data_IF_306629113285
#
_entry.id   IF_306629113285
#
_cell.length_a   1.000
_cell.length_b   1.000
_cell.length_c   1.000
_cell.angle_alpha   90.00
_cell.angle_beta   90.00
_cell.angle_gamma   90.00
#
_symmetry.space_group_name_H-M   'P 1'
#
loop_
_entity.id
_entity.type
_entity.pdbx_description
1 polymer ?
#
# COMPACT_ATOMS: atom_id res chain seq x y z
N UNK A 1 -3.65 -21.31 -55.07
CA UNK A 1 -3.44 -21.34 -54.04
C UNK A 1 -3.82 -20.49 -52.89
N UNK A 2 -5.11 -20.27 -52.69
CA UNK A 2 -6.23 -19.38 -51.99
C UNK A 2 -7.18 -19.95 -51.23
N UNK A 3 -6.91 -21.23 -51.23
CA UNK A 3 -8.16 -22.04 -50.20
C UNK A 3 -8.29 -22.50 -48.96
N UNK A 4 -6.60 -22.07 -48.09
CA UNK A 4 -6.35 -22.66 -46.83
C UNK A 4 -6.41 -21.07 -45.56
N UNK A 5 -7.00 -19.94 -45.67
CA UNK A 5 -6.90 -19.04 -45.11
C UNK A 5 -8.35 -19.18 -44.20
N UNK A 6 -9.33 -20.17 -44.68
CA UNK A 6 -10.50 -19.92 -44.46
C UNK A 6 -10.69 -21.41 -43.32
N UNK A 7 -9.57 -22.18 -43.05
CA UNK A 7 -9.78 -23.26 -42.47
C UNK A 7 -9.30 -22.53 -40.77
N UNK A 8 -8.29 -22.26 -40.71
CA UNK A 8 -7.64 -21.39 -39.30
C UNK A 8 -9.13 -20.08 -38.76
N UNK A 9 -9.96 -19.47 -39.27
CA UNK A 9 -11.03 -18.63 -38.82
C UNK A 9 -12.44 -19.66 -38.84
N UNK A 10 -12.25 -20.99 -39.51
CA UNK A 10 -13.74 -21.44 -39.28
C UNK A 10 -13.48 -22.63 -37.96
N UNK A 11 -12.02 -22.65 -37.53
CA UNK A 11 -11.41 -23.39 -36.13
C UNK A 11 -11.60 -22.15 -35.26
N UNK A 12 -11.26 -21.31 -35.62
CA UNK A 12 -11.28 -20.34 -34.32
C UNK A 12 -12.63 -19.65 -34.08
N UNK A 13 -13.63 -19.94 -34.95
CA UNK A 13 -15.27 -19.78 -35.11
C UNK A 13 -15.64 -20.37 -34.21
N UNK A 14 -15.51 -21.66 -34.27
CA UNK A 14 -16.24 -22.93 -33.98
C UNK A 14 -15.60 -23.05 -32.30
N UNK A 15 -14.53 -22.98 -31.71
CA UNK A 15 -13.66 -22.33 -30.79
C UNK A 15 -14.57 -21.64 -29.60
N UNK A 16 -14.81 -20.22 -30.33
CA UNK A 16 -15.22 -19.40 -29.97
C UNK A 16 -16.67 -19.17 -29.57
N UNK A 17 -17.61 -20.17 -30.45
CA UNK A 17 -19.02 -20.20 -30.15
C UNK A 17 -18.99 -21.49 -28.87
N UNK A 18 -18.22 -22.63 -28.73
CA UNK A 18 -17.94 -23.37 -27.79
C UNK A 18 -18.14 -22.49 -27.04
N UNK A 19 -16.92 -21.61 -26.08
CA UNK A 19 -16.72 -20.89 -25.37
C UNK A 19 -17.76 -19.83 -25.05
N UNK A 20 -18.54 -19.27 -25.70
CA UNK A 20 -19.65 -18.75 -25.64
C UNK A 20 -21.41 -19.58 -25.17
N UNK A 21 -21.14 -20.35 -25.69
CA UNK A 21 -22.22 -21.95 -24.92
C UNK A 21 -21.82 -22.13 -23.72
N UNK A 22 -20.51 -22.49 -23.31
CA UNK A 22 -19.91 -22.64 -21.84
C UNK A 22 -19.97 -21.28 -20.99
N UNK A 23 -19.51 -20.13 -21.40
CA UNK A 23 -20.09 -18.57 -20.80
C UNK A 23 -21.65 -19.32 -20.32
N UNK A 24 -22.68 -19.20 -21.55
CA UNK A 24 -23.95 -19.14 -21.17
C UNK A 24 -24.38 -19.83 -20.55
N UNK A 25 -24.23 -21.35 -20.39
CA UNK A 25 -24.59 -22.21 -19.93
C UNK A 25 -23.90 -22.12 -18.17
N UNK A 26 -22.71 -21.36 -18.13
CA UNK A 26 -22.03 -21.38 -16.63
C UNK A 26 -22.24 -19.60 -15.95
N UNK A 27 -22.82 -18.79 -16.42
CA UNK A 27 -23.29 -17.60 -16.39
C UNK A 27 -23.20 -17.30 -14.70
N UNK A 28 -23.68 -18.08 -13.85
CA UNK A 28 -23.96 -17.94 -12.41
C UNK A 28 -22.37 -18.84 -12.05
N UNK A 29 -21.46 -19.54 -12.20
CA UNK A 29 -20.09 -19.30 -11.58
C UNK A 29 -19.18 -18.36 -12.38
N UNK A 30 -19.90 -18.08 -13.33
CA UNK A 30 -18.82 -17.06 -13.63
C UNK A 30 -18.89 -15.67 -13.07
N UNK A 31 -20.23 -15.50 -12.83
CA UNK A 31 -20.50 -14.01 -12.18
C UNK A 31 -19.65 -14.86 -10.31
N UNK A 32 -19.66 -15.73 -9.58
CA UNK A 32 -19.08 -15.78 -8.72
C UNK A 32 -16.97 -15.58 -9.34
N UNK A 33 -17.20 -16.02 -10.07
CA UNK A 33 -15.50 -15.75 -10.78
C UNK A 33 -15.48 -13.91 -10.28
N UNK A 34 -16.36 -13.59 -11.15
CA UNK A 34 -16.03 -12.16 -11.48
C UNK A 34 -15.98 -11.58 -10.00
N UNK A 35 -16.87 -11.81 -9.42
CA UNK A 35 -17.32 -11.44 -8.10
C UNK A 35 -15.57 -11.53 -7.19
N UNK A 36 -15.11 -12.62 -7.14
CA UNK A 36 -13.72 -12.87 -6.47
C UNK A 36 -12.72 -11.81 -6.35
N UNK A 37 -12.70 -12.00 -8.20
CA UNK A 37 -11.81 -10.94 -8.82
C UNK A 37 -11.92 -9.34 -8.18
N UNK A 38 -13.14 -8.99 -8.20
CA UNK A 38 -13.35 -7.62 -7.77
C UNK A 38 -13.15 -7.29 -6.67
N UNK A 39 -13.51 -8.19 -5.40
CA UNK A 39 -13.03 -8.37 -4.17
C UNK A 39 -11.35 -8.42 -4.35
N UNK A 40 -10.71 -8.65 -4.54
CA UNK A 40 -9.39 -9.28 -4.55
C UNK A 40 -8.91 -7.85 -4.83
N UNK A 41 -9.36 -7.30 -6.15
CA UNK A 41 -8.83 -6.03 -6.97
C UNK A 41 -9.12 -4.96 -5.67
N UNK A 42 -10.34 -4.65 -5.46
CA UNK A 42 -10.57 -3.96 -4.43
C UNK A 42 -9.62 -4.02 -3.12
N UNK A 43 -9.76 -5.31 -2.66
CA UNK A 43 -8.51 -5.50 -1.40
C UNK A 43 -6.94 -4.93 -1.98
N UNK A 44 -6.73 -5.10 -2.91
CA UNK A 44 -5.09 -5.11 -3.23
C UNK A 44 -5.01 -3.48 -3.33
N UNK A 45 -6.54 -2.58 -4.00
CA UNK A 45 -5.75 -1.43 -3.95
C UNK A 45 -6.35 -0.24 -2.56
N UNK A 46 -7.22 -0.96 -1.96
CA UNK A 46 -7.15 -0.67 -0.62
C UNK A 46 -5.87 -0.81 -0.02
N UNK A 47 -5.19 -1.99 -0.15
CA UNK A 47 -3.98 -2.31 0.64
C UNK A 47 -2.81 -1.40 0.27
N UNK A 48 -2.66 -1.54 -1.09
CA UNK A 48 -1.73 -0.14 -1.56
C UNK A 48 -2.03 1.08 -1.12
N UNK A 49 -3.21 1.55 -1.10
CA UNK A 49 -3.88 3.00 -0.38
C UNK A 49 -3.16 3.24 1.03
N UNK A 50 -3.41 2.29 1.64
CA UNK A 50 -3.04 2.20 3.13
C UNK A 50 -1.78 1.83 3.54
N UNK A 51 -1.11 1.56 2.80
CA UNK A 51 0.72 1.65 2.64
C UNK A 51 1.02 3.30 2.67
N UNK A 52 0.77 3.63 1.20
CA UNK A 52 0.83 5.20 1.11
C UNK A 52 0.81 6.40 2.24
N UNK A 53 -0.71 6.44 2.66
CA UNK A 53 -1.06 6.95 3.43
C UNK A 53 -0.48 6.61 5.17
N UNK A 54 0.00 5.25 5.24
CA UNK A 54 0.87 4.92 6.08
C UNK A 54 2.28 5.80 6.42
N UNK A 55 2.72 5.74 5.18
CA UNK A 55 4.13 6.55 5.36
C UNK A 55 3.40 8.24 5.46
N UNK A 56 2.64 8.53 5.35
CA UNK A 56 2.30 9.67 5.09
C UNK A 56 1.86 10.13 7.02
N UNK A 57 0.74 9.75 7.17
CA UNK A 57 0.84 9.57 8.67
C UNK A 57 2.48 9.53 9.82
N UNK A 58 3.04 8.88 9.23
CA UNK A 58 4.26 8.74 10.13
C UNK A 58 5.41 9.57 9.69
N UNK A 59 5.32 10.29 8.26
CA UNK A 59 6.44 11.79 8.01
C UNK A 59 5.58 13.05 8.76
N UNK A 60 4.48 12.93 8.83
CA UNK A 60 3.37 13.84 9.84
C UNK A 60 3.57 13.88 10.97
N UNK A 61 3.09 13.16 11.49
CA UNK A 61 3.63 12.52 13.22
C UNK A 61 5.40 13.46 13.13
N UNK A 62 5.95 12.60 12.84
CA UNK A 62 7.45 12.87 13.01
C UNK A 62 7.75 14.55 12.61
N UNK A 63 7.03 15.19 11.55
CA UNK A 63 6.97 16.56 11.38
C UNK A 63 6.94 17.26 12.71
N UNK A 64 5.62 16.90 13.31
CA UNK A 64 5.61 17.77 14.41
C UNK A 64 6.40 17.37 15.66
N UNK A 65 7.46 16.69 15.81
CA UNK A 65 8.38 16.71 16.63
C UNK A 65 9.40 17.72 16.45
N UNK A 66 8.82 18.39 17.35
CA UNK A 66 10.52 19.12 17.45
C UNK A 66 11.75 18.51 18.16
N UNK A 67 13.01 18.49 17.81
CA UNK A 67 14.18 18.32 18.60
C UNK A 67 14.65 19.55 19.20
N UNK A 68 14.92 20.12 20.20
CA UNK A 68 15.70 21.12 20.81
C UNK A 68 17.30 20.50 21.00
N UNK A 69 18.09 21.58 20.45
CA UNK A 69 19.13 21.37 20.64
C UNK A 69 19.63 22.73 21.84
N UNK A 70 19.73 22.50 22.86
CA UNK A 70 20.59 24.17 23.72
C UNK A 70 21.87 24.21 23.60
N UNK A 71 22.25 25.13 23.03
CA UNK A 71 23.90 25.83 23.00
C UNK A 71 24.49 26.62 24.04
N UNK A 72 25.80 27.08 24.31
CA UNK A 72 26.03 27.65 25.31
C UNK A 72 25.90 29.13 24.64
N UNK A 73 25.56 29.60 25.69
CA UNK A 73 24.92 31.54 25.82
C UNK A 73 26.77 32.42 25.04
N UNK A 74 27.51 31.64 25.25
CA UNK A 74 29.08 32.34 24.68
C UNK A 74 29.68 32.32 23.22
N UNK A 75 28.81 31.60 22.90
CA UNK A 75 28.86 31.20 21.78
C UNK A 75 28.91 32.53 20.44
N UNK A 76 30.02 33.16 19.66
CA UNK A 76 30.11 33.72 18.59
C UNK A 76 28.97 33.84 17.40
N UNK A 77 28.03 34.89 16.96
CA UNK A 77 27.17 34.57 15.66
C UNK A 77 27.45 33.78 14.96
N UNK A 78 28.92 33.84 14.55
CA UNK A 78 29.63 33.48 13.13
C UNK A 78 29.43 31.54 13.37
N UNK A 79 29.82 31.43 14.20
CA UNK A 79 29.81 30.30 15.06
C UNK A 79 28.63 29.55 15.11
N UNK A 80 27.47 30.63 15.71
CA UNK A 80 25.85 29.96 15.42
C UNK A 80 25.47 29.59 14.06
N UNK A 81 26.02 30.54 12.94
CA UNK A 81 25.57 30.51 11.31
C UNK A 81 26.50 29.13 11.15
N UNK A 82 27.42 28.77 11.22
CA UNK A 82 28.58 27.44 10.95
C UNK A 82 27.55 26.07 10.93
N UNK A 83 27.25 26.52 12.59
CA UNK A 83 26.61 25.39 13.17
C UNK A 83 25.26 24.67 12.87
N UNK A 84 24.53 25.99 12.40
CA UNK A 84 23.15 25.98 11.34
C UNK A 84 23.26 25.26 10.00
N UNK A 85 24.49 25.94 9.70
CA UNK A 85 24.81 25.42 7.98
C UNK A 85 24.72 24.00 8.40
N UNK A 86 25.54 23.11 9.09
CA UNK A 86 26.17 21.54 9.13
C UNK A 86 25.26 21.40 9.65
N UNK A 87 24.02 21.24 10.16
CA UNK A 87 22.98 20.70 10.42
C UNK A 87 21.85 20.62 9.45
N UNK A 88 21.78 21.83 8.90
CA UNK A 88 20.80 21.61 7.29
C UNK A 88 21.61 20.53 6.60
N UNK A 89 22.60 20.65 6.21
CA UNK A 89 23.84 19.95 5.41
C UNK A 89 23.45 18.27 5.81
N UNK A 90 22.83 18.29 6.89
CA UNK A 90 23.00 16.55 7.80
C UNK A 90 21.89 15.77 6.76
N UNK A 91 22.12 14.64 6.48
CA UNK A 91 20.91 13.83 5.84
C UNK A 91 19.64 13.21 6.94
N UNK A 92 18.24 13.69 5.97
CA UNK A 92 17.20 13.51 7.06
C UNK A 92 16.96 14.70 7.85
N UNK A 93 17.13 15.54 8.22
CA UNK A 93 16.95 17.42 8.47
C UNK A 93 16.18 17.70 7.37
N UNK A 94 15.23 18.05 7.89
CA UNK A 94 13.70 18.90 7.53
C UNK A 94 14.18 19.81 7.31
N UNK A 95 14.21 20.59 8.84
CA UNK A 95 14.47 22.14 8.78
C UNK A 95 14.78 21.95 10.29
N UNK A 96 15.67 23.47 10.06
CA UNK A 96 16.89 24.06 11.21
C UNK A 96 16.05 25.59 11.75
N UNK A 97 15.76 25.79 12.76
CA UNK A 97 14.90 27.23 13.33
C UNK A 97 15.82 27.40 14.48
N UNK A 98 16.72 28.49 14.32
CA UNK A 98 17.15 29.34 15.56
C UNK A 98 16.47 30.20 16.37
N UNK A 99 16.30 30.12 17.50
CA UNK A 99 15.58 30.23 18.82
C UNK A 99 16.41 31.27 19.37
N UNK A 100 16.70 32.18 19.67
CA UNK A 100 17.38 33.31 20.77
C UNK A 100 17.05 33.26 21.88
N UNK A 101 17.38 33.49 23.11
CA UNK A 101 16.96 33.22 24.46
C UNK A 101 15.72 34.31 24.60
N UNK A 102 15.80 35.40 23.83
CA UNK A 102 14.56 36.59 23.62
C UNK A 102 13.24 35.66 23.36
N UNK A 103 13.68 35.28 21.91
CA UNK A 103 12.36 34.57 21.03
C UNK A 103 11.42 33.83 22.34
N UNK A 104 12.19 32.72 22.45
CA UNK A 104 12.47 31.36 23.71
C UNK A 104 11.40 31.81 24.85
N UNK A 105 11.84 33.14 25.64
CA UNK A 105 10.86 33.37 26.61
C UNK A 105 9.63 34.18 26.00
N UNK A 106 9.85 34.72 25.17
CA UNK A 106 8.42 35.43 24.68
C UNK A 106 7.85 34.60 24.18
N UNK A 107 7.87 33.46 23.82
CA UNK A 107 7.06 32.13 23.95
C UNK A 107 6.54 31.93 24.34
N UNK A 108 7.21 31.24 25.49
CA UNK A 108 6.93 30.30 26.72
C UNK A 108 5.90 31.41 27.72
N UNK A 109 6.17 33.01 27.65
CA UNK A 109 5.40 33.77 28.01
C UNK A 109 4.12 33.74 27.58
N UNK A 110 3.18 33.83 26.19
CA UNK A 110 2.57 33.60 25.26
C UNK A 110 1.69 32.06 25.89
N UNK A 111 2.65 31.40 25.44
CA UNK A 111 2.07 29.90 25.63
C UNK A 111 1.70 29.25 27.38
N UNK A 112 1.98 30.09 28.58
CA UNK A 112 1.76 30.36 30.00
C UNK A 112 1.12 31.23 30.48
N UNK A 113 0.32 32.35 29.35
CA UNK A 113 -0.12 33.62 29.55
C UNK A 113 -1.08 33.58 30.84
N UNK A 114 -1.35 32.17 31.02
CA UNK A 114 -2.70 32.18 32.59
C UNK A 114 -1.46 32.20 34.03
N UNK A 115 -0.33 31.67 33.79
CA UNK A 115 0.26 31.78 34.61
C UNK A 115 1.76 32.76 35.08
N UNK A 116 1.22 33.87 34.15
CA UNK A 116 2.18 35.03 33.70
C UNK A 116 2.90 35.50 35.43
N UNK A 117 2.51 35.40 36.56
CA UNK A 117 2.92 35.53 37.80
C UNK A 117 4.14 34.63 37.94
N UNK A 118 4.74 33.96 37.10
CA UNK A 118 5.81 33.01 37.41
C UNK A 118 6.95 33.70 36.39
N UNK A 119 6.81 34.57 36.12
CA UNK A 119 7.59 35.33 35.25
C UNK A 119 8.53 36.74 35.79
N UNK A 120 7.26 36.99 36.60
CA UNK A 120 7.48 38.87 37.38
C UNK A 120 8.80 38.73 38.24
N UNK A 121 9.24 37.52 39.17
CA UNK A 121 11.01 37.52 39.88
C UNK A 121 11.90 37.34 39.08
N UNK A 122 11.54 36.72 37.90
CA UNK A 122 13.22 36.39 36.98
C UNK A 122 13.81 37.79 36.42
N UNK A 123 14.98 37.92 37.24
CA UNK A 123 15.67 38.93 37.05
C UNK A 123 16.82 38.85 35.69
N UNK A 124 17.13 37.66 35.26
CA UNK A 124 17.85 37.18 34.14
C UNK A 124 17.63 36.08 33.49
N UNK A 125 17.25 36.14 32.08
CA UNK A 125 16.46 35.32 31.34
C UNK A 125 17.37 33.87 31.15
N UNK A 126 16.55 32.58 32.49
CA UNK A 126 17.05 31.52 32.64
C UNK A 126 17.19 30.38 30.86
N UNK A 127 16.46 30.71 30.34
CA UNK A 127 16.34 30.35 28.98
C UNK A 127 17.50 30.50 27.78
N UNK A 128 18.56 29.04 27.55
CA UNK A 128 19.38 29.20 26.92
C UNK A 128 18.72 29.02 25.33
N UNK A 129 19.80 29.85 24.14
CA UNK A 129 19.56 30.18 23.17
C UNK A 129 19.34 28.47 22.20
N UNK A 130 18.38 28.36 21.24
CA UNK A 130 18.46 26.30 20.91
C UNK A 130 18.09 26.69 19.45
N UNK A 131 18.68 25.40 18.84
CA UNK A 131 17.98 25.23 17.27
C UNK A 131 17.03 24.30 17.36
N UNK A 132 15.47 24.58 16.92
CA UNK A 132 15.03 23.68 16.28
C UNK A 132 15.24 22.72 15.41
N UNK A 133 15.05 21.54 15.07
CA UNK A 133 15.14 20.57 14.44
C UNK A 133 13.99 19.59 13.88
N UNK A 134 13.67 20.05 12.92
CA UNK A 134 12.79 18.83 12.54
C UNK A 134 13.50 17.51 11.40
N UNK A 135 13.21 16.39 11.78
CA UNK A 135 13.49 15.52 10.75
C UNK A 135 12.41 14.76 9.86
N UNK A 136 12.92 13.99 8.72
CA UNK A 136 12.06 13.61 8.24
C UNK A 136 11.78 12.21 8.10
N UNK A 137 12.82 11.19 9.30
CA UNK A 137 12.60 10.14 10.09
C UNK A 137 13.23 9.49 11.14
N UNK A 138 12.67 8.66 11.99
CA UNK A 138 12.96 8.58 13.43
C UNK A 138 14.46 8.12 13.02
N UNK A 139 15.16 7.06 12.08
CA UNK A 139 16.34 6.66 12.14
C UNK A 139 17.48 8.36 11.88
N UNK A 140 17.01 9.30 11.07
CA UNK A 140 17.53 10.19 11.38
C UNK A 140 17.47 11.10 12.17
N UNK A 141 16.25 11.23 12.75
CA UNK A 141 16.43 11.56 14.42
C UNK A 141 17.28 10.92 15.43
N UNK A 142 17.71 9.81 15.10
CA UNK A 142 18.26 8.66 16.47
C UNK A 142 19.77 9.05 16.05
N UNK A 143 20.11 9.33 14.48
CA UNK A 143 21.58 9.11 14.49
C UNK A 143 22.02 10.44 14.76
N UNK A 144 21.27 11.36 14.63
CA UNK A 144 21.57 12.96 15.04
C UNK A 144 21.52 13.32 16.20
N UNK A 145 21.00 12.32 17.12
CA UNK A 145 20.49 12.05 18.72
C UNK A 145 21.96 11.82 19.06
N UNK A 146 22.42 10.82 18.54
CA UNK A 146 23.81 9.93 19.08
C UNK A 146 25.14 10.78 18.79
N UNK A 147 25.06 11.73 17.38
CA UNK A 147 26.06 12.16 17.06
C UNK A 147 26.14 13.50 17.92
N UNK A 148 25.04 14.36 19.00
CA UNK A 148 25.20 15.09 19.26
C UNK A 148 25.39 15.34 20.33
N UNK A 149 25.00 14.06 21.06
CA UNK A 149 25.55 13.33 22.23
C UNK A 149 27.19 13.52 22.75
N UNK A 150 27.94 13.20 21.64
CA UNK A 150 29.27 13.39 21.90
C UNK A 150 30.09 14.74 21.48
N UNK A 151 28.78 16.07 20.94
CA UNK A 151 29.46 17.15 20.39
C UNK A 151 29.67 17.96 21.98
N UNK A 152 30.77 18.68 22.15
CA UNK A 152 31.33 19.78 23.52
C UNK A 152 30.40 20.98 23.64
N UNK A 153 29.88 21.36 22.43
CA UNK A 153 29.42 22.66 22.66
C UNK A 153 27.81 22.79 22.72
N UNK A 154 27.27 21.28 23.02
CA UNK A 154 25.24 21.23 23.03
C UNK A 154 25.82 21.46 25.00
N UNK A 155 24.82 21.73 25.24
CA UNK A 155 24.02 22.25 26.95
C UNK A 155 23.42 21.07 27.31
N UNK A 156 22.75 20.69 26.58
CA UNK A 156 21.44 19.55 26.61
C UNK A 156 20.64 19.31 25.31
N UNK A 157 19.95 18.27 25.20
CA UNK A 157 19.23 17.76 24.13
C UNK A 157 17.62 16.85 24.71
N UNK A 158 16.90 18.43 24.31
CA UNK A 158 15.51 17.63 24.75
C UNK A 158 14.90 16.87 23.07
N UNK A 159 14.93 15.60 23.17
CA UNK A 159 14.57 14.94 21.77
C UNK A 159 13.46 14.20 22.85
N UNK A 160 12.04 14.42 22.41
CA UNK A 160 10.73 13.38 22.65
C UNK A 160 10.62 12.00 22.03
N UNK A 161 12.06 11.54 22.04
CA UNK A 161 12.50 10.34 21.11
C UNK A 161 11.72 8.94 21.38
N UNK A 162 11.62 9.11 22.64
CA UNK A 162 11.20 7.48 23.20
C UNK A 162 9.68 7.62 23.11
N UNK A 163 8.80 8.74 22.80
CA UNK A 163 7.76 8.85 22.99
C UNK A 163 7.12 8.61 21.76
N UNK A 164 8.12 9.34 20.85
CA UNK A 164 7.83 8.83 19.57
C UNK A 164 8.18 7.68 18.34
N UNK A 165 9.37 7.16 19.39
CA UNK A 165 9.31 5.49 19.06
C UNK A 165 8.34 4.69 19.06
N UNK A 166 7.68 4.49 20.54
CA UNK A 166 6.72 4.26 21.14
C UNK A 166 5.45 4.56 20.21
N UNK A 167 5.06 5.57 19.87
CA UNK A 167 3.83 5.66 19.05
C UNK A 167 4.05 5.33 17.57
N UNK A 168 5.16 5.54 17.42
CA UNK A 168 5.53 5.36 15.62
C UNK A 168 5.19 3.51 15.60
N UNK A 169 6.03 2.72 16.60
CA UNK A 169 6.07 1.23 16.76
C UNK A 169 4.62 0.55 16.55
N UNK A 170 3.67 1.47 17.70
CA UNK A 170 2.70 0.83 18.13
C UNK A 170 1.63 1.23 16.76
N UNK A 171 1.66 2.21 15.81
CA UNK A 171 1.36 2.67 14.76
C UNK A 171 1.58 1.22 13.67
N UNK A 172 2.76 1.33 13.53
CA UNK A 172 3.73 0.23 12.75
C UNK A 172 3.20 -1.17 12.73
N UNK A 173 3.31 -1.45 14.13
CA UNK A 173 2.55 -2.87 14.49
C UNK A 173 1.15 -3.22 14.15
N UNK A 174 0.50 -2.00 14.56
CA UNK A 174 -1.37 -2.25 13.76
C UNK A 174 -1.31 -2.51 12.27
N UNK A 175 -0.55 -1.54 11.64
CA UNK A 175 -0.56 -1.38 10.16
C UNK A 175 -0.11 -2.76 9.24
N UNK A 176 1.14 -3.12 10.18
CA UNK A 176 1.94 -4.64 9.42
C UNK A 176 1.09 -5.82 9.55
N UNK A 177 0.00 -6.01 10.80
CA UNK A 177 -0.86 -7.17 11.34
C UNK A 177 -1.94 -6.50 10.24
N UNK A 178 -2.20 -5.77 9.99
CA UNK A 178 -3.69 -5.39 8.88
C UNK A 178 -3.10 -5.24 7.31
N UNK A 179 -2.20 -5.17 7.32
CA UNK A 179 -1.29 -5.86 6.04
C UNK A 179 -1.16 -7.15 5.80
N UNK A 180 -0.52 -8.02 6.78
CA UNK A 180 -0.54 -9.55 6.95
C UNK A 180 -1.78 -10.34 6.58
N UNK A 181 -2.72 -9.52 7.17
CA UNK A 181 -4.50 -10.06 7.25
C UNK A 181 -4.77 -9.55 5.61
N UNK A 182 -4.64 -8.53 5.14
CA UNK A 182 -4.87 -8.22 3.52
C UNK A 182 -4.13 -9.11 2.59
N UNK A 183 -2.69 -9.53 2.36
CA UNK A 183 -2.08 -10.44 2.18
C UNK A 183 -2.72 -11.96 2.17
N UNK A 184 -2.98 -12.30 3.21
CA UNK A 184 -3.82 -13.54 3.67
C UNK A 184 -4.83 -13.95 2.42
N UNK A 185 -6.10 -12.62 3.13
CA UNK A 185 -7.37 -12.56 2.51
C UNK A 185 -7.08 -12.85 0.60
N UNK A 186 -5.95 -11.91 0.23
CA UNK A 186 -6.02 -12.05 -1.07
C UNK A 186 -5.56 -13.40 -2.09
N UNK A 187 -4.30 -14.34 -0.73
CA UNK A 187 -4.21 -15.29 -1.28
C UNK A 187 -5.73 -16.43 -1.15
N UNK A 188 -6.40 -16.11 -0.23
CA UNK A 188 -7.78 -17.16 0.01
C UNK A 188 -8.29 -16.96 -1.07
N UNK A 189 -8.81 -15.87 -1.44
CA UNK A 189 -9.53 -15.87 -2.35
C UNK A 189 -9.06 -16.14 -4.07
N UNK A 190 -7.43 -15.74 -4.10
CA UNK A 190 -6.82 -16.95 -5.16
C UNK A 190 -7.09 -18.24 -5.57
N UNK A 191 -7.21 -18.81 -4.06
CA UNK A 191 -7.28 -20.08 -3.84
C UNK A 191 -8.49 -20.31 -4.26
N UNK A 192 -9.43 -19.66 -3.99
CA UNK A 192 -11.26 -19.97 -4.38
C UNK A 192 -11.22 -20.07 -5.49
N UNK A 193 -10.84 -18.84 -6.29
CA UNK A 193 -10.93 -19.19 -7.96
C UNK A 193 -10.28 -19.98 -8.65
N UNK A 194 -9.00 -20.35 -8.04
CA UNK A 194 -8.61 -22.00 -8.77
C UNK A 194 -9.78 -22.92 -8.33
N UNK A 195 -9.90 -22.86 -7.25
CA UNK A 195 -10.84 -24.14 -6.85
C UNK A 195 -12.30 -24.17 -7.84
N UNK A 196 -12.86 -23.14 -7.84
CA UNK A 196 -13.73 -22.85 -8.78
C UNK A 196 -13.46 -23.12 -9.95
N UNK A 197 -12.68 -22.76 -10.49
CA UNK A 197 -12.19 -23.43 -12.27
C UNK A 197 -11.87 -24.55 -12.38
N UNK A 198 -11.40 -25.16 -11.13
CA UNK A 198 -10.77 -26.69 -11.04
C UNK A 198 -12.66 -27.58 -10.96
N UNK A 199 -12.82 -26.84 -10.11
CA UNK A 199 -14.56 -27.35 -10.43
C UNK A 199 -15.50 -27.59 -11.60
N UNK A 200 -15.13 -26.86 -12.04
CA UNK A 200 -15.69 -26.55 -14.06
C UNK A 200 -15.39 -27.03 -14.23
N UNK A 201 -14.07 -27.41 -15.07
CA UNK A 201 -13.33 -28.42 -15.38
C UNK A 201 -13.90 -30.15 -15.00
N UNK A 202 -14.08 -30.18 -13.92
CA UNK A 202 -14.38 -31.33 -13.56
C UNK A 202 -15.81 -32.02 -13.92
N UNK A 203 -16.69 -30.89 -14.03
CA UNK A 203 -18.11 -31.26 -14.36
C UNK A 203 -18.11 -31.84 -15.97
N UNK A 204 -17.19 -31.27 -16.93
CA UNK A 204 -16.86 -31.54 -17.94
C UNK A 204 -15.94 -32.52 -18.60
N UNK A 205 -15.21 -33.67 -17.59
CA UNK A 205 -14.45 -34.10 -17.79
C UNK A 205 -15.01 -35.56 -18.91
N UNK A 206 -16.18 -35.61 -18.78
CA UNK A 206 -16.62 -36.56 -19.70
C UNK A 206 -16.68 -36.39 -21.20
N UNK A 207 -16.77 -34.76 -21.48
CA UNK A 207 -17.27 -34.33 -22.22
C UNK A 207 -15.64 -34.43 -23.10
N UNK A 208 -14.78 -34.24 -22.34
CA UNK A 208 -13.29 -33.67 -23.06
C UNK A 208 -12.72 -35.13 -23.13
N UNK A 209 -13.26 -36.12 -22.21
CA UNK A 209 -12.82 -37.24 -22.94
C UNK A 209 -13.23 -37.89 -24.00
N UNK A 210 -14.67 -37.63 -24.72
CA UNK A 210 -14.77 -38.01 -25.33
C UNK A 210 -14.35 -37.11 -26.45
N UNK A 211 -13.71 -36.24 -26.55
CA UNK A 211 -12.63 -34.98 -27.25
C UNK A 211 -12.01 -35.63 -27.56
N UNK A 212 -11.38 -36.32 -26.77
CA UNK A 212 -9.75 -36.63 -26.58
C UNK A 212 -9.05 -38.14 -27.18
N UNK A 213 -10.52 -38.64 -27.21
CA UNK A 213 -10.57 -40.21 -28.12
C UNK A 213 -10.69 -39.44 -29.34
N UNK A 214 -11.42 -38.29 -29.92
CA UNK A 214 -11.26 -38.16 -31.22
C UNK A 214 -10.40 -37.51 -31.56
N UNK A 215 -9.11 -37.17 -31.13
CA UNK A 215 -7.64 -36.87 -31.77
C UNK A 215 -8.39 -35.35 -31.44
N UNK A 216 -8.83 -34.89 -30.66
CA UNK A 216 -8.87 -33.16 -30.20
C UNK A 216 -7.25 -33.07 -29.58
N UNK A 217 -6.69 -31.88 -30.60
CA UNK A 217 -5.08 -31.35 -29.83
C UNK A 217 -5.98 -30.91 -28.69
N UNK A 218 -4.85 -30.70 -26.96
CA UNK A 218 -4.72 -30.48 -26.08
C UNK A 218 -5.10 -29.05 -26.08
N UNK A 219 -4.67 -28.49 -26.69
CA UNK A 219 -4.95 -26.77 -26.75
C UNK A 219 -6.65 -26.50 -27.44
N UNK A 220 -7.02 -27.06 -27.97
CA UNK A 220 -8.51 -27.38 -28.40
C UNK A 220 -8.97 -27.30 -26.93
N UNK A 221 -8.99 -28.60 -26.74
CA UNK A 221 -9.58 -28.75 -25.14
C UNK A 221 -9.45 -27.46 -24.26
N UNK A 222 -8.40 -26.86 -24.26
CA UNK A 222 -8.34 -25.73 -23.19
C UNK A 222 -8.89 -24.61 -23.40
N UNK A 223 -9.14 -24.18 -24.83
CA UNK A 223 -9.39 -22.86 -25.15
C UNK A 223 -10.68 -22.04 -25.02
N UNK A 224 -11.80 -23.00 -24.27
CA UNK A 224 -13.10 -22.39 -23.65
C UNK A 224 -12.77 -22.28 -22.61
N UNK A 225 -12.33 -22.90 -21.91
CA UNK A 225 -11.93 -22.70 -20.15
C UNK A 225 -11.17 -20.97 -20.10
N UNK A 226 -10.26 -21.29 -20.89
CA UNK A 226 -9.19 -20.15 -21.38
C UNK A 226 -10.19 -19.02 -21.38
N UNK A 227 -11.13 -18.59 -22.49
CA UNK A 227 -11.68 -18.07 -22.95
C UNK A 227 -13.07 -17.33 -21.66
N UNK A 228 -13.64 -18.51 -21.00
CA UNK A 228 -14.26 -18.17 -20.00
C UNK A 228 -13.31 -17.63 -18.84
N UNK A 229 -12.27 -17.91 -18.64
CA UNK A 229 -11.85 -17.24 -17.62
C UNK A 229 -11.19 -15.76 -17.68
N UNK A 230 -10.63 -15.24 -19.08
CA UNK A 230 -10.53 -13.95 -19.41
C UNK A 230 -11.81 -13.08 -19.45
N UNK A 231 -12.62 -13.41 -19.71
CA UNK A 231 -13.95 -12.93 -20.13
C UNK A 231 -14.72 -12.58 -18.50
N UNK A 232 -14.42 -12.98 -17.45
CA UNK A 232 -15.09 -13.10 -16.29
C UNK A 232 -14.23 -12.10 -15.54
N UNK A 233 -13.10 -12.00 -16.02
CA UNK A 233 -11.82 -11.36 -15.29
C UNK A 233 -12.02 -10.26 -15.91
N UNK A 234 -12.09 -9.78 -16.74
CA UNK A 234 -11.95 -8.80 -17.80
C UNK A 234 -13.33 -7.74 -17.41
N UNK A 235 -14.27 -8.25 -17.25
CA UNK A 235 -15.65 -7.84 -16.34
C UNK A 235 -15.35 -7.64 -15.07
N UNK A 236 -14.92 -8.39 -14.29
CA UNK A 236 -14.29 -8.13 -12.71
C UNK A 236 -13.66 -7.29 -12.77
N UNK A 237 -12.37 -7.05 -13.70
CA UNK A 237 -11.33 -5.93 -13.35
C UNK A 237 -12.26 -4.46 -13.99
N UNK A 238 -12.89 -4.51 -15.24
CA UNK A 238 -13.49 -3.13 -15.37
C UNK A 238 -14.44 -2.44 -14.31
N UNK A 239 -15.39 -3.92 -14.11
CA UNK A 239 -16.03 -3.67 -12.58
C UNK A 239 -15.75 -2.29 -11.43
N UNK A 240 -14.26 -3.21 -10.95
CA UNK A 240 -13.61 -2.89 -10.11
C UNK A 240 -12.83 -1.59 -10.08
N UNK A 241 -12.38 -1.20 -11.14
CA UNK A 241 -11.83 0.13 -11.37
C UNK A 241 -13.31 1.04 -11.24
N UNK A 242 -14.10 0.91 -12.15
CA UNK A 242 -15.61 1.71 -11.70
C UNK A 242 -15.67 2.03 -10.23
N UNK A 243 -16.11 0.71 -9.50
CA UNK A 243 -16.07 0.80 -8.58
C UNK A 243 -15.08 1.56 -7.61
N UNK A 244 -14.00 1.14 -7.52
CA UNK A 244 -13.11 2.09 -6.94
C UNK A 244 -12.92 3.18 -7.09
N UNK A 245 -13.16 3.78 -8.42
CA UNK A 245 -12.93 5.08 -8.47
C UNK A 245 -14.27 5.77 -7.78
N UNK A 246 -15.77 5.15 -7.74
CA UNK A 246 -16.61 5.94 -6.96
C UNK A 246 -16.86 5.79 -5.47
N UNK A 247 -16.10 4.43 -4.95
CA UNK A 247 -16.45 3.99 -3.36
C UNK A 247 -14.93 4.88 -2.84
N UNK A 248 -14.26 4.78 -3.53
CA UNK A 248 -12.19 5.13 -3.15
C UNK A 248 -13.06 7.11 -2.09
N UNK A 249 -13.61 7.87 -2.75
CA UNK A 249 -13.85 9.07 -2.58
C UNK A 249 -14.34 9.20 -0.94
N UNK A 250 -15.53 8.49 -0.47
CA UNK A 250 -16.14 8.07 0.23
C UNK A 250 -15.34 7.13 1.43
N UNK A 251 -14.76 5.96 1.15
CA UNK A 251 -13.91 5.82 1.88
C UNK A 251 -12.91 6.24 2.62
N UNK A 252 -12.03 7.69 1.99
CA UNK A 252 -11.16 8.53 2.24
C UNK A 252 -11.95 9.06 3.06
N UNK A 253 -12.65 9.87 2.90
CA UNK A 253 -13.65 10.90 3.60
C UNK A 253 -13.86 10.16 4.99
N UNK A 254 -14.23 9.40 5.05
CA UNK A 254 -14.30 8.38 6.33
C UNK A 254 -13.13 8.27 7.57
N UNK A 255 -12.05 7.84 6.66
CA UNK A 255 -10.73 7.80 6.95
C UNK A 255 -10.49 8.50 7.75
N UNK A 256 -10.95 9.37 6.80
CA UNK A 256 -9.92 11.21 7.32
C UNK A 256 -11.25 11.83 8.44
N UNK A 257 -12.37 11.15 8.46
CA UNK A 257 -13.28 11.50 9.74
C UNK A 257 -12.88 11.18 11.12
N UNK A 258 -12.35 9.60 10.41
CA UNK A 258 -11.80 8.65 12.21
C UNK A 258 -10.91 9.50 12.55
N UNK A 259 -9.65 9.75 11.61
CA UNK A 259 -8.25 10.20 12.11
C UNK A 259 -8.47 11.74 12.41
N UNK A 260 -9.57 12.95 12.22
CA UNK A 260 -9.55 13.49 13.45
C UNK A 260 -10.11 13.47 14.20
N UNK A 261 -11.24 12.64 14.37
CA UNK A 261 -11.81 12.38 15.74
C UNK A 261 -10.69 11.94 17.08
N UNK A 262 -9.49 10.85 16.68
CA UNK A 262 -8.93 9.88 17.08
C UNK A 262 -7.45 10.76 16.97
N UNK A 263 -6.89 11.95 15.89
CA UNK A 263 -5.57 12.19 16.39
C UNK A 263 -5.18 13.61 16.09
N UNK A 264 -6.63 13.76 15.62
CA UNK A 264 -6.52 15.57 15.20
C UNK A 264 -5.82 15.85 14.32
N UNK A 265 -5.90 14.78 13.43
CA UNK A 265 -4.66 15.14 12.30
C UNK A 265 -5.80 14.81 11.13
N UNK A 266 -5.34 15.77 9.76
CA UNK A 266 -5.79 15.70 8.73
C UNK A 266 -4.73 15.57 7.32
N UNK A 267 -4.66 13.97 7.03
CA UNK A 267 -3.75 13.58 5.83
C UNK A 267 -4.19 13.92 4.68
N UNK A 268 -3.92 15.02 3.77
CA UNK A 268 -3.88 14.44 2.23
C UNK A 268 -3.84 13.43 1.54
N UNK A 269 -4.56 12.68 1.26
CA UNK A 269 -4.57 11.61 0.54
C UNK A 269 -4.01 11.77 -0.36
N UNK A 270 -2.75 11.68 -1.16
CA UNK A 270 -2.72 11.94 -2.61
C UNK A 270 -3.27 11.30 -3.57
N UNK A 271 -3.92 11.78 -5.11
CA UNK A 271 -4.94 11.49 -5.96
C UNK A 271 -4.71 9.59 -6.07
N UNK A 272 -6.15 8.94 -5.49
CA UNK A 272 -6.13 7.34 -5.21
C UNK A 272 -6.15 6.69 -6.35
N UNK A 273 -6.48 7.53 -7.83
CA UNK A 273 -6.65 6.46 -8.84
C UNK A 273 -5.05 5.86 -9.61
N UNK A 274 -4.04 6.21 -9.53
CA UNK A 274 -3.26 5.33 -9.80
C UNK A 274 -3.04 4.46 -8.87
N UNK A 275 -3.35 4.23 -7.23
CA UNK A 275 -3.34 2.99 -6.83
C UNK A 275 -4.89 1.95 -7.05
N UNK A 276 -5.85 2.48 -7.36
CA UNK A 276 -6.51 1.37 -7.91
C UNK A 276 -6.57 0.80 -9.25
N UNK A 277 -5.45 1.65 -10.55
CA UNK A 277 -5.33 1.17 -11.65
C UNK A 277 -3.97 0.23 -11.11
N UNK A 278 -2.92 0.29 -10.64
CA UNK A 278 -1.99 -0.48 -10.47
C UNK A 278 -2.42 -1.65 -9.27
N UNK A 279 -3.81 -1.80 -8.71
CA UNK A 279 -3.95 -2.74 -8.26
C UNK A 279 -4.74 -3.85 -9.42
N UNK A 280 -5.34 -3.01 -10.53
CA UNK A 280 -5.82 -3.78 -11.61
C UNK A 280 -5.12 -4.31 -12.55
N UNK A 281 -3.97 -3.56 -12.56
CA UNK A 281 -2.75 -4.08 -13.53
C UNK A 281 -2.31 -5.54 -12.58
N UNK A 282 -1.93 -5.28 -11.12
CA UNK A 282 -1.63 -6.80 -10.36
C UNK A 282 -2.61 -7.72 -10.49
N UNK A 283 -3.77 -7.61 -10.21
CA UNK A 283 -4.95 -8.25 -10.33
C UNK A 283 -4.88 -8.90 -12.04
N UNK A 284 -5.02 -8.26 -12.98
CA UNK A 284 -5.08 -8.87 -14.10
C UNK A 284 -3.31 -9.96 -14.48
N UNK A 285 -2.27 -9.42 -13.89
CA UNK A 285 -1.16 -10.64 -13.77
C UNK A 285 -1.26 -11.46 -12.92
N UNK A 286 -2.14 -11.58 -12.12
CA UNK A 286 -2.16 -12.76 -11.19
C UNK A 286 -3.73 -13.79 -11.92
N UNK A 287 -4.26 -13.00 -12.38
CA UNK A 287 -5.12 -13.79 -12.86
C UNK A 287 -4.56 -14.48 -14.25
N UNK A 288 -3.99 -13.62 -14.68
CA UNK A 288 -3.71 -14.41 -16.04
C UNK A 288 -2.46 -15.12 -15.80
N UNK A 289 -1.86 -15.07 -14.64
CA UNK A 289 -0.49 -15.92 -13.93
C UNK A 289 -1.05 -17.58 -13.74
N UNK A 290 -2.28 -17.32 -12.66
CA UNK A 290 -2.68 -18.07 -12.10
C UNK A 290 -3.43 -19.24 -12.62
N UNK A 291 -4.24 -18.43 -13.92
CA UNK A 291 -4.60 -19.13 -15.17
C UNK A 291 -4.36 -20.19 -15.69
N UNK A 292 -2.94 -19.93 -15.97
CA UNK A 292 -1.96 -20.43 -16.78
C UNK A 292 -1.11 -21.43 -15.82
N UNK A 293 -1.14 -21.23 -14.63
CA UNK A 293 -0.82 -22.59 -13.50
C UNK A 293 -2.08 -23.50 -13.63
N UNK A 294 -3.13 -23.06 -13.39
CA UNK A 294 -4.27 -23.83 -12.89
C UNK A 294 -3.96 -24.46 -14.04
N UNK A 295 -4.19 -24.42 -15.47
CA UNK A 295 -4.35 -24.93 -16.50
C UNK A 295 -3.21 -26.05 -16.78
N UNK A 296 -2.43 -25.74 -16.44
CA UNK A 296 -0.99 -26.81 -16.66
C UNK A 296 -0.89 -27.56 -15.45
N UNK A 297 -1.63 -27.50 -13.95
CA UNK A 297 -1.53 -28.45 -13.13
C UNK A 297 -3.13 -29.65 -13.78
N UNK A 298 -3.83 -28.89 -14.03
CA UNK A 298 -4.73 -29.88 -14.29
C UNK A 298 -4.88 -30.74 -15.73
N UNK A 299 -3.70 -30.27 -17.05
CA UNK A 299 -3.50 -31.30 -17.87
C UNK A 299 -2.62 -31.76 -17.16
N UNK A 300 -1.71 -31.80 -16.45
CA UNK A 300 -0.48 -32.90 -15.82
C UNK A 300 -1.48 -33.56 -15.12
N UNK A 301 -2.62 -33.56 -14.29
CA UNK A 301 -2.97 -34.03 -13.53
C UNK A 301 -3.61 -35.16 -14.82
N UNK A 302 -4.44 -34.93 -15.37
CA UNK A 302 -5.24 -36.06 -16.43
C UNK A 302 -4.32 -36.66 -17.28
N UNK A 303 -3.08 -35.78 -17.43
CA UNK A 303 -2.40 -37.04 -18.63
C UNK A 303 -1.54 -37.80 -17.65
N UNK A 304 -1.63 -37.89 -16.07
CA UNK A 304 -0.86 -38.76 -15.99
C UNK A 304 -2.02 -40.05 -15.26
N UNK A 305 -3.12 -39.59 -15.31
CA UNK A 305 -4.56 -40.92 -14.50
C UNK A 305 -4.31 -41.70 -16.14
N UNK A 306 -4.38 -41.15 -17.55
CA UNK A 306 -4.11 -41.47 -18.61
C UNK A 306 -3.07 -42.76 -18.91
N UNK A 307 -2.13 -42.47 -18.04
CA UNK A 307 -0.88 -42.97 -18.02
C UNK A 307 -0.84 -44.67 -17.01
N UNK A 308 -1.84 -43.90 -16.15
CA UNK A 308 -2.02 -45.70 -15.16
C UNK A 308 -2.98 -46.29 -15.28
N UNK A 309 -3.88 -46.70 -16.61
CA UNK A 309 -4.57 -47.40 -17.32
C UNK A 309 -4.37 -48.30 -18.42
#
# INVERSE_FOLDING_TARGET
>A
MQKNSNLWLNRLLREIVWAWRLIRSNIAQGAVLAGLIIIATLLGGFAFSTSVWFQKIQSTALSQLQTVVFIDKSLPQEEIQSIRADFVRRPGVAEVTFVSSEQALAELRLSLSQYSWLFENISENPIPPSFEIRFTSLESMKQFIDEMRTATYITDLLAPYEQAQSVSTFISGMYNAIFAILIVMVAVLAILAMLLVESEVLKQRESLALYSLLGASPRFLLMPFLLYIVSFAAIGVIVSVILGIYAAPLVIDLVNVVNSLLFGLTVPLSSWEPYVLLSAVLSVVFVFGGTYLAIHRSIREVASSELEM
#
